data_IF_467900218690
#
_entry.id   IF_467900218690
#
_cell.length_a   1.000
_cell.length_b   1.000
_cell.length_c   1.000
_cell.angle_alpha   90.00
_cell.angle_beta   90.00
_cell.angle_gamma   90.00
#
_symmetry.space_group_name_H-M   'P 1'
#
loop_
_entity.id
_entity.type
_entity.pdbx_description
1 polymer ?
#
# COMPACT_ATOMS: atom_id res chain seq x y z
N UNK A 1 4.80 4.11 -9.66
CA UNK A 1 4.21 4.19 -11.35
C UNK A 1 2.95 4.39 -10.85
N UNK A 2 2.47 3.18 -10.40
CA UNK A 2 0.90 2.67 -10.44
C UNK A 2 0.19 3.66 -9.46
N UNK A 3 0.55 4.02 -8.56
CA UNK A 3 -0.02 5.28 -7.85
C UNK A 3 0.18 6.55 -8.55
N UNK A 4 0.98 7.33 -9.24
CA UNK A 4 0.54 8.37 -10.59
C UNK A 4 -0.02 7.94 -11.14
N UNK A 5 -0.19 6.58 -11.91
CA UNK A 5 -1.48 6.57 -12.77
C UNK A 5 -2.84 6.40 -12.58
N UNK A 6 -2.88 5.91 -11.30
CA UNK A 6 -4.14 6.15 -10.28
C UNK A 6 -4.36 7.22 -9.53
N UNK A 7 -3.23 8.37 -9.82
CA UNK A 7 -3.59 9.65 -9.28
C UNK A 7 -3.85 9.67 -7.58
N UNK A 8 -3.34 8.58 -7.09
CA UNK A 8 -3.58 8.66 -5.47
C UNK A 8 -2.43 9.66 -4.84
N UNK A 9 -0.60 9.30 -5.65
CA UNK A 9 -0.18 10.21 -4.97
C UNK A 9 0.15 10.23 -3.78
N UNK A 10 0.50 9.35 -3.00
CA UNK A 10 0.74 8.87 -1.83
C UNK A 10 2.12 7.97 -1.56
N UNK A 11 2.57 7.69 -2.27
CA UNK A 11 3.77 6.95 -2.40
C UNK A 11 5.03 7.60 -2.58
N UNK A 12 5.90 7.57 -1.86
CA UNK A 12 7.35 8.29 -1.76
C UNK A 12 7.67 8.24 -3.77
N UNK A 13 8.20 9.39 -3.98
CA UNK A 13 9.67 8.43 -5.34
C UNK A 13 10.81 7.53 -4.83
N UNK A 14 10.45 6.39 -5.71
CA UNK A 14 11.21 5.33 -5.48
C UNK A 14 11.77 5.13 -7.18
N UNK A 15 13.07 5.01 -7.55
CA UNK A 15 13.88 4.89 -8.73
C UNK A 15 14.33 3.63 -8.50
N UNK A 16 14.65 2.94 -9.77
CA UNK A 16 15.31 1.82 -9.98
C UNK A 16 16.92 2.02 -10.26
N UNK A 17 18.01 0.97 -9.38
CA UNK A 17 19.53 1.44 -9.53
C UNK A 17 19.44 -0.31 -9.71
N UNK A 18 20.97 -0.11 -10.45
CA UNK A 18 22.24 -1.39 -10.73
C UNK A 18 23.23 -0.94 -9.66
N UNK A 19 23.26 -1.84 -8.42
CA UNK A 19 24.20 -1.93 -7.29
C UNK A 19 25.13 -2.76 -8.16
N UNK A 20 26.09 -2.35 -7.40
CA UNK A 20 27.56 -3.72 -8.05
C UNK A 20 27.73 -3.75 -7.29
N UNK A 21 27.67 -5.47 -7.11
CA UNK A 21 28.44 -6.80 -6.14
C UNK A 21 29.01 -6.40 -5.80
N UNK A 22 30.01 -5.82 -6.15
CA UNK A 22 31.17 -5.33 -5.29
C UNK A 22 30.90 -3.93 -4.22
N UNK A 23 30.64 -3.12 -4.34
CA UNK A 23 29.76 -2.51 -3.85
C UNK A 23 29.20 -3.17 -2.36
N UNK A 24 28.28 -3.51 -2.92
CA UNK A 24 27.46 -4.58 -1.37
C UNK A 24 28.47 -5.28 -0.66
N UNK A 25 29.45 -6.47 -1.00
CA UNK A 25 30.57 -6.91 -0.93
C UNK A 25 31.48 -6.53 0.30
N UNK A 26 31.95 -4.93 -0.36
CA UNK A 26 32.34 -3.86 0.55
C UNK A 26 31.90 -2.94 1.84
N UNK A 27 30.49 -3.15 1.44
CA UNK A 27 29.56 -2.28 2.82
C UNK A 27 29.31 -3.48 3.78
N UNK A 28 28.68 -4.91 3.16
CA UNK A 28 29.06 -5.57 4.58
C UNK A 28 30.51 -6.21 5.10
N UNK A 29 31.68 -6.39 4.31
CA UNK A 29 32.65 -6.61 5.21
C UNK A 29 33.21 -5.37 5.77
N UNK A 30 32.79 -3.66 5.32
CA UNK A 30 33.02 -2.59 6.12
C UNK A 30 32.39 -2.38 7.60
N UNK A 31 30.97 -2.77 7.61
CA UNK A 31 29.47 -2.19 8.11
C UNK A 31 29.26 -3.32 8.46
N UNK A 32 29.21 -4.64 8.01
CA UNK A 32 27.97 -5.86 8.43
C UNK A 32 28.29 -5.81 10.28
N UNK A 33 28.83 -5.86 10.92
CA UNK A 33 29.38 -6.12 12.33
C UNK A 33 28.63 -5.63 12.73
N UNK A 34 28.60 -4.03 12.33
CA UNK A 34 27.29 -2.89 13.84
C UNK A 34 25.93 -2.97 13.50
N UNK A 35 25.48 -3.81 12.12
CA UNK A 35 24.19 -3.81 11.48
C UNK A 35 23.48 -4.46 12.53
N UNK A 36 22.70 -3.83 13.15
CA UNK A 36 21.28 -4.53 13.99
C UNK A 36 20.64 -5.10 13.16
N UNK A 37 20.39 -6.63 13.32
CA UNK A 37 19.65 -7.15 12.80
C UNK A 37 18.57 -8.30 13.76
N UNK A 38 17.48 -8.57 13.65
CA UNK A 38 16.36 -9.32 13.86
C UNK A 38 17.01 -10.38 14.02
N UNK A 39 17.31 -11.47 15.24
CA UNK A 39 17.47 -12.45 15.45
C UNK A 39 16.85 -13.61 14.38
N UNK A 40 15.56 -13.05 13.99
CA UNK A 40 14.63 -14.16 13.84
C UNK A 40 15.10 -14.40 11.86
N UNK A 41 15.34 -13.20 11.30
CA UNK A 41 15.87 -13.08 10.20
C UNK A 41 16.77 -14.26 9.64
N UNK A 42 18.08 -14.26 10.85
CA UNK A 42 19.10 -14.92 10.92
C UNK A 42 18.99 -16.23 11.16
N UNK A 43 17.84 -16.68 12.00
CA UNK A 43 17.33 -17.95 12.23
C UNK A 43 16.59 -18.72 11.23
N UNK A 44 15.84 -18.04 10.59
CA UNK A 44 14.74 -18.50 9.30
C UNK A 44 15.60 -18.31 8.24
N UNK A 45 16.71 -17.88 7.84
CA UNK A 45 17.50 -17.86 6.77
C UNK A 45 18.71 -19.18 7.08
N UNK A 46 18.79 -20.02 8.16
CA UNK A 46 19.78 -20.80 8.55
C UNK A 46 21.22 -20.36 9.10
N UNK A 47 21.51 -18.93 8.94
CA UNK A 47 22.79 -18.74 9.02
C UNK A 47 22.64 -17.63 10.92
N UNK A 48 24.35 -17.37 11.44
CA UNK A 48 24.75 -17.06 12.56
C UNK A 48 24.88 -15.48 12.49
N UNK A 49 25.22 -14.91 11.07
CA UNK A 49 25.74 -13.66 10.76
C UNK A 49 25.19 -12.78 9.49
N UNK A 50 25.17 -11.52 9.93
CA UNK A 50 24.51 -10.67 8.92
C UNK A 50 25.39 -10.98 7.49
N UNK A 51 26.38 -11.40 7.55
CA UNK A 51 27.42 -11.33 6.49
C UNK A 51 26.65 -12.79 5.22
N UNK A 52 26.73 -13.79 6.73
CA UNK A 52 26.05 -15.42 5.69
C UNK A 52 24.98 -14.90 5.19
N UNK A 53 23.94 -14.37 5.97
CA UNK A 53 22.33 -13.64 5.07
C UNK A 53 22.81 -13.18 4.30
N UNK A 54 23.62 -12.05 4.37
CA UNK A 54 23.47 -11.54 2.63
C UNK A 54 24.43 -12.24 1.69
N UNK A 55 25.21 -13.30 1.91
CA UNK A 55 25.69 -14.27 0.97
C UNK A 55 24.93 -14.91 0.26
N UNK A 56 23.97 -15.56 1.37
CA UNK A 56 22.72 -16.51 1.24
C UNK A 56 21.76 -16.16 0.26
N UNK A 57 21.11 -15.00 1.00
CA UNK A 57 19.85 -14.84 0.84
C UNK A 57 19.57 -13.98 -0.38
N UNK A 58 20.93 -12.74 -0.52
CA UNK A 58 21.14 -11.90 -1.75
C UNK A 58 21.95 -12.64 -2.66
N UNK A 59 23.16 -13.18 -2.75
CA UNK A 59 24.28 -13.03 -3.40
C UNK A 59 23.57 -14.34 -4.25
N UNK A 60 23.83 -15.58 -3.13
CA UNK A 60 23.16 -17.07 -3.86
C UNK A 60 22.22 -17.31 -4.29
N UNK A 61 20.60 -16.59 -4.17
CA UNK A 61 19.86 -16.71 -4.59
C UNK A 61 20.14 -15.39 -5.82
N UNK A 62 20.53 -14.43 -5.88
CA UNK A 62 20.24 -13.60 -7.36
C UNK A 62 21.60 -14.48 -8.43
N UNK A 63 22.17 -15.39 -8.04
CA UNK A 63 22.95 -16.07 -9.28
C UNK A 63 21.84 -17.62 -9.40
N UNK A 64 21.60 -17.84 -8.17
CA UNK A 64 20.52 -18.85 -8.54
C UNK A 64 19.32 -18.46 -9.39
N UNK A 65 18.91 -17.60 -9.24
CA UNK A 65 17.51 -16.87 -9.56
C UNK A 65 17.82 -16.38 -10.93
N UNK A 66 19.36 -15.66 -11.66
CA UNK A 66 19.40 -15.66 -12.85
C UNK A 66 19.02 -14.17 -12.78
N UNK A 67 19.07 -13.28 -11.72
CA UNK A 67 19.00 -11.63 -11.53
C UNK A 67 20.31 -11.13 -11.50
N UNK A 68 21.30 -11.29 -11.49
CA UNK A 68 22.21 -10.57 -11.79
C UNK A 68 22.07 -10.24 -12.96
N UNK A 69 22.44 -8.46 -13.19
CA UNK A 69 22.20 -7.66 -14.49
C UNK A 69 23.40 -8.02 -15.05
N UNK A 70 23.70 -7.69 -16.85
CA UNK A 70 24.30 -7.56 -17.53
C UNK A 70 25.63 -6.45 -16.99
N UNK A 71 26.96 -7.07 -16.24
CA UNK A 71 27.74 -6.30 -15.51
C UNK A 71 27.95 -6.36 -14.42
N UNK A 72 27.46 -7.63 -13.71
CA UNK A 72 27.89 -7.94 -12.41
C UNK A 72 27.15 -6.79 -11.40
N UNK A 73 26.09 -6.82 -11.21
CA UNK A 73 25.38 -5.50 -10.38
C UNK A 73 23.69 -6.38 -10.20
N UNK A 74 23.35 -6.00 -8.78
CA UNK A 74 22.40 -6.10 -8.43
C UNK A 74 21.23 -5.56 -8.46
N UNK A 75 20.20 -5.56 -9.49
CA UNK A 75 18.84 -4.47 -9.59
C UNK A 75 17.79 -4.47 -8.34
N UNK A 76 18.15 -3.09 -7.44
CA UNK A 76 17.42 -2.52 -6.57
C UNK A 76 16.18 -1.56 -6.58
N UNK A 77 15.68 -1.52 -6.20
CA UNK A 77 14.37 0.36 -5.95
C UNK A 77 15.07 0.68 -4.42
N UNK A 78 15.86 2.10 -4.85
CA UNK A 78 15.81 3.03 -3.81
C UNK A 78 14.95 4.08 -3.40
N UNK A 79 14.03 3.87 -2.22
CA UNK A 79 12.90 4.97 -2.46
C UNK A 79 13.59 6.07 -1.42
N UNK A 80 13.63 7.27 -1.77
CA UNK A 80 13.46 8.16 -0.80
C UNK A 80 13.45 7.86 0.25
N UNK A 81 14.11 8.71 1.24
CA UNK A 81 13.62 8.28 2.96
C UNK A 81 12.92 9.70 3.04
N UNK A 82 11.57 9.33 3.73
CA UNK A 82 10.63 10.13 4.67
C UNK A 82 10.83 10.21 5.96
N UNK A 83 11.17 11.63 6.17
CA UNK A 83 11.12 12.08 8.14
C UNK A 83 9.90 11.48 8.48
N UNK A 84 9.90 11.87 9.77
CA UNK A 84 8.29 11.81 10.53
C UNK A 84 7.54 10.85 9.77
N UNK A 85 7.94 9.72 9.57
CA UNK A 85 6.64 8.36 9.52
C UNK A 85 6.23 7.98 10.97
N UNK A 86 5.48 7.99 10.91
CA UNK A 86 4.76 6.93 12.39
C UNK A 86 3.76 6.47 11.69
N UNK A 87 3.59 5.05 12.77
CA UNK A 87 2.54 4.07 11.97
C UNK A 87 1.14 4.42 12.61
N UNK A 88 0.26 3.95 12.08
CA UNK A 88 -1.03 4.61 12.34
C UNK A 88 -1.60 4.30 13.34
N UNK A 89 -1.09 3.16 14.50
CA UNK A 89 -2.00 2.98 15.45
C UNK A 89 -1.14 4.24 16.34
N UNK A 90 0.26 4.40 16.26
CA UNK A 90 0.86 5.34 17.28
C UNK A 90 0.09 7.32 16.68
N UNK A 91 -0.36 7.06 15.41
CA UNK A 91 -0.64 8.30 15.32
C UNK A 91 -2.34 9.06 15.95
N UNK A 92 -2.73 10.11 15.82
CA UNK A 92 -4.21 10.96 16.05
C UNK A 92 -5.11 10.18 15.21
N UNK A 93 -4.27 9.80 13.93
CA UNK A 93 -5.87 8.69 13.04
C UNK A 93 -5.92 8.16 13.39
N UNK A 94 -5.49 7.05 14.83
CA UNK A 94 -5.95 5.86 14.82
C UNK A 94 -6.93 5.56 15.02
N UNK A 95 -7.59 4.04 14.55
CA UNK A 95 -8.48 3.33 14.63
C UNK A 95 -8.90 2.29 15.54
N UNK A 96 -10.16 1.98 16.29
CA UNK A 96 -10.13 1.11 17.38
C UNK A 96 -9.90 0.23 16.75
N UNK A 97 -8.88 -1.06 16.74
CA UNK A 97 -8.39 -2.37 16.55
C UNK A 97 -8.19 -3.31 17.56
N UNK A 98 -7.90 -4.15 16.94
CA UNK A 98 -7.62 -5.75 17.82
C UNK A 98 -6.37 -5.86 17.29
N UNK A 99 -5.57 -5.56 18.13
CA UNK A 99 -4.44 -6.86 17.00
C UNK A 99 -3.93 -7.80 16.88
N UNK A 100 -3.02 -8.47 15.19
CA UNK A 100 -2.72 -8.84 14.91
C UNK A 100 -4.43 -9.77 14.39
N UNK A 101 -5.32 -9.12 13.64
CA UNK A 101 -6.37 -9.78 13.26
C UNK A 101 -7.17 -9.01 12.27
N UNK A 102 -8.56 -9.68 11.24
CA UNK A 102 -9.11 -8.67 10.51
C UNK A 102 -10.04 -8.30 10.78
N UNK A 103 -10.81 -7.82 12.15
CA UNK A 103 -11.68 -7.61 13.18
C UNK A 103 -11.75 -6.21 12.56
N UNK A 104 -10.95 -5.54 11.78
CA UNK A 104 -10.81 -4.12 11.12
C UNK A 104 -11.77 -4.53 9.98
N UNK A 105 -11.81 -5.14 9.01
CA UNK A 105 -12.29 -5.39 8.15
C UNK A 105 -14.42 -5.14 8.14
N UNK A 106 -14.87 -5.59 9.41
CA UNK A 106 -15.95 -4.66 9.79
C UNK A 106 -16.19 -3.47 9.80
N UNK A 107 -15.42 -2.46 9.73
CA UNK A 107 -15.83 -0.89 9.36
C UNK A 107 -15.71 -0.89 7.59
N UNK A 108 -15.21 -2.14 7.10
CA UNK A 108 -15.98 -1.55 5.79
C UNK A 108 -17.02 -2.94 5.02
N UNK A 109 -17.64 -3.59 6.32
CA UNK A 109 -18.70 -4.79 5.91
C UNK A 109 -20.20 -4.05 6.46
N UNK A 110 -20.89 -3.61 5.47
CA UNK A 110 -21.93 -2.88 5.63
C UNK A 110 -23.40 -3.96 5.95
N UNK A 111 -22.58 -5.14 6.13
CA UNK A 111 -23.92 -6.54 6.14
C UNK A 111 -24.55 -6.27 7.66
N UNK A 112 -25.69 -6.05 7.63
CA UNK A 112 -26.79 -5.93 8.85
C UNK A 112 -26.90 -4.32 9.35
N UNK A 113 -26.17 -3.37 8.94
CA UNK A 113 -26.63 -2.32 9.27
C UNK A 113 -28.14 -1.40 8.71
N UNK A 114 -28.35 -0.72 9.82
CA UNK A 114 -30.31 -0.39 9.23
C UNK A 114 -29.92 0.39 8.72
N UNK A 115 -31.24 0.31 7.34
CA UNK A 115 -31.47 0.83 6.24
C UNK A 115 -32.20 2.25 6.31
N UNK A 116 -32.66 2.58 7.70
CA UNK A 116 -33.12 3.94 7.95
C UNK A 116 -31.51 4.75 9.05
N UNK A 117 -30.21 4.15 9.30
CA UNK A 117 -29.58 4.85 9.89
C UNK A 117 -27.81 4.32 9.24
N UNK A 118 -28.39 4.64 8.08
CA UNK A 118 -26.56 4.48 7.40
C UNK A 118 -25.50 5.19 7.56
N UNK A 119 -25.04 6.22 8.31
CA UNK A 119 -24.80 6.78 8.26
C UNK A 119 -23.97 7.12 9.66
N UNK A 120 -24.87 7.35 10.84
CA UNK A 120 -25.00 7.42 12.18
C UNK A 120 -23.97 6.22 12.07
N UNK A 121 -22.80 5.46 11.71
CA UNK A 121 -22.18 4.43 12.61
C UNK A 121 -20.57 4.90 11.99
N UNK A 122 -19.82 5.71 11.03
CA UNK A 122 -19.04 5.69 10.76
C UNK A 122 -18.72 7.21 10.64
N UNK A 123 -19.79 8.17 10.17
CA UNK A 123 -19.50 9.27 9.21
C UNK A 123 -19.34 10.19 10.67
N UNK A 124 -20.57 9.98 11.83
CA UNK A 124 -20.15 10.81 13.13
C UNK A 124 -19.28 10.53 13.96
N UNK A 125 -18.18 9.32 13.56
CA UNK A 125 -17.23 9.14 14.40
C UNK A 125 -15.50 10.01 14.13
N UNK A 126 -14.95 10.26 15.26
CA UNK A 126 -14.02 11.19 14.88
C UNK A 126 -12.97 10.68 14.24
N UNK A 127 -13.16 9.16 13.70
CA UNK A 127 -12.04 8.20 12.86
C UNK A 127 -12.24 8.12 11.39
N UNK A 128 -13.98 8.85 10.79
CA UNK A 128 -14.73 8.31 9.88
C UNK A 128 -13.30 8.87 8.89
N UNK A 129 -12.61 10.11 8.78
CA UNK A 129 -11.64 10.21 7.63
C UNK A 129 -10.45 9.42 7.12
N UNK A 130 -9.97 8.85 8.61
CA UNK A 130 -9.18 7.58 8.59
C UNK A 130 -9.93 6.30 7.82
N UNK A 131 -11.30 5.94 7.98
CA UNK A 131 -11.89 4.77 7.32
C UNK A 131 -11.61 4.78 6.29
N UNK A 132 -12.09 6.14 5.30
CA UNK A 132 -11.76 6.38 3.94
C UNK A 132 -10.53 6.58 3.42
N UNK A 133 -9.84 6.67 3.81
CA UNK A 133 -8.23 6.45 3.40
C UNK A 133 -7.73 5.23 3.35
N UNK A 134 -8.17 4.27 4.79
CA UNK A 134 -8.02 2.96 4.75
C UNK A 134 -8.89 2.07 3.32
N UNK A 135 -10.14 2.95 3.19
CA UNK A 135 -10.65 2.57 2.18
C UNK A 135 -9.78 2.74 0.86
N UNK A 136 -9.09 4.18 0.17
CA UNK A 136 -8.62 4.54 -0.81
C UNK A 136 -7.23 3.17 -0.74
N UNK A 137 -6.32 3.06 0.03
CA UNK A 137 -5.48 1.93 0.12
C UNK A 137 -5.89 0.77 -0.33
N UNK A 138 -6.74 0.31 0.25
CA UNK A 138 -7.14 -0.82 -0.07
C UNK A 138 -7.72 -0.83 -1.63
N UNK A 139 -8.58 -0.12 -1.86
CA UNK A 139 -8.81 0.02 -3.16
C UNK A 139 -7.57 0.16 -4.23
N UNK A 140 -6.53 0.42 -3.74
CA UNK A 140 -5.54 0.69 -4.60
C UNK A 140 -4.77 -0.75 -4.52
N UNK A 141 -4.34 -1.55 -3.25
CA UNK A 141 -3.60 -2.55 -2.75
C UNK A 141 -4.47 -3.49 -3.72
N UNK A 142 -5.40 -3.49 -3.40
CA UNK A 142 -6.31 -4.39 -4.20
C UNK A 142 -6.05 -4.43 -6.03
N UNK A 143 -6.24 -3.47 -6.65
CA UNK A 143 -6.00 -3.16 -8.42
C UNK A 143 -4.41 -3.42 -8.20
N UNK A 144 -3.17 -3.68 -7.35
CA UNK A 144 -1.75 -3.72 -7.56
C UNK A 144 -1.79 -5.39 -7.57
N UNK A 145 -2.59 -5.80 -6.66
CA UNK A 145 -2.58 -7.34 -5.91
C UNK A 145 -2.13 -7.01 -4.88
N UNK A 146 -1.81 -6.15 -3.82
CA UNK A 146 -1.11 -6.41 -2.20
C UNK A 146 -2.49 -7.22 -1.66
N UNK A 147 -1.48 -7.65 -1.03
CA UNK A 147 -2.31 -8.94 -0.10
C UNK A 147 -1.72 -8.30 1.13
N UNK A 148 -0.74 -7.76 1.68
CA UNK A 148 0.29 -7.57 3.11
C UNK A 148 -0.08 -6.73 3.64
N UNK A 149 -0.87 -5.93 3.56
CA UNK A 149 -1.88 -4.61 4.01
C UNK A 149 -2.57 -5.03 5.61
N UNK A 150 -2.32 -4.15 6.57
CA UNK A 150 -3.22 -3.94 7.50
C UNK A 150 -3.46 -3.05 8.24
N UNK A 151 -4.54 -2.59 9.11
CA UNK A 151 -4.34 -1.15 9.84
C UNK A 151 -2.98 -1.07 11.12
N UNK A 152 -2.54 -2.10 11.36
CA UNK A 152 -1.57 -2.44 12.30
C UNK A 152 -0.33 -2.62 11.67
N UNK A 153 -0.39 -2.97 10.17
CA UNK A 153 0.90 -3.20 9.27
C UNK A 153 1.07 -2.69 8.24
N UNK A 154 2.07 -1.89 7.78
CA UNK A 154 1.82 -0.79 6.64
C UNK A 154 1.35 0.01 6.19
N UNK A 155 0.63 0.99 7.25
CA UNK A 155 -0.24 1.82 7.21
C UNK A 155 0.64 2.99 8.20
N UNK A 156 0.88 3.93 7.54
CA UNK A 156 1.62 5.08 7.46
C UNK A 156 1.38 6.59 7.53
N UNK A 157 1.58 7.57 8.64
CA UNK A 157 1.05 8.76 8.89
C UNK A 157 2.29 9.70 8.81
N UNK A 158 2.06 10.57 8.11
CA UNK A 158 2.97 12.09 8.02
C UNK A 158 2.60 13.28 8.54
N UNK A 159 2.85 14.44 8.95
CA UNK A 159 2.14 15.37 9.16
C UNK A 159 1.73 15.89 10.62
N UNK A 160 1.59 17.26 10.77
CA UNK A 160 1.68 17.44 12.22
C UNK A 160 0.26 17.41 12.55
N UNK A 161 -0.22 17.09 14.10
CA UNK A 161 -0.81 17.20 14.44
C UNK A 161 -1.62 18.82 15.28
N UNK A 162 -2.10 19.57 14.45
CA UNK A 162 -2.64 20.93 15.42
C UNK A 162 -3.07 21.15 16.54
N UNK A 163 -2.77 21.89 17.65
CA UNK A 163 -3.26 22.24 18.61
C UNK A 163 -4.81 22.21 18.90
N UNK A 164 -5.58 22.88 17.87
CA UNK A 164 -6.92 22.40 18.09
C UNK A 164 -7.64 21.16 17.85
N UNK A 165 -6.94 20.34 17.01
CA UNK A 165 -7.37 19.00 16.29
C UNK A 165 -7.83 18.20 18.28
N UNK A 166 -9.10 17.89 18.74
CA UNK A 166 -9.25 17.44 20.15
C UNK A 166 -8.80 15.77 20.04
N UNK A 167 -7.95 15.29 19.41
CA UNK A 167 -7.90 14.06 18.90
C UNK A 167 -6.05 13.57 19.28
N UNK A 168 -5.72 14.55 19.66
CA UNK A 168 -3.70 14.91 19.31
C UNK A 168 -3.31 15.17 20.76
N UNK A 169 -3.43 14.22 21.92
CA UNK A 169 -2.88 13.78 23.61
C UNK A 169 -1.61 13.64 23.05
N UNK A 170 -0.09 14.95 22.65
CA UNK A 170 1.10 14.55 22.58
C UNK A 170 1.90 14.93 23.40
N UNK A 171 1.62 14.46 25.06
CA UNK A 171 2.25 15.26 25.84
C UNK A 171 4.29 14.93 25.99
N UNK A 172 5.09 14.77 24.97
CA UNK A 172 6.05 14.41 24.81
C UNK A 172 6.97 15.59 24.12
N UNK A 173 7.90 15.74 24.35
CA UNK A 173 8.43 17.45 24.36
C UNK A 173 9.52 16.43 22.64
N UNK A 174 10.00 15.50 22.84
CA UNK A 174 10.29 14.89 21.83
C UNK A 174 9.45 14.40 20.80
N UNK A 175 8.30 13.68 21.34
CA UNK A 175 7.07 13.78 19.71
C UNK A 175 7.14 15.23 19.27
N UNK A 176 7.16 15.90 19.76
CA UNK A 176 6.90 17.20 18.55
C UNK A 176 8.27 17.70 17.96
N UNK A 177 9.25 17.58 18.30
CA UNK A 177 10.81 17.90 17.96
C UNK A 177 11.04 17.01 16.63
N UNK A 178 10.23 15.80 15.95
CA UNK A 178 10.69 14.95 15.42
C UNK A 178 9.93 15.52 14.30
N UNK A 179 8.77 16.59 14.28
CA UNK A 179 7.95 16.75 12.64
C UNK A 179 8.40 17.64 11.87
N UNK A 180 9.04 17.52 10.57
CA UNK A 180 9.66 18.12 9.73
C UNK A 180 7.97 18.88 8.57
N UNK A 181 7.56 17.83 8.74
CA UNK A 181 6.53 18.13 7.55
C UNK A 181 5.41 18.90 8.16
N UNK A 182 5.12 20.31 7.28
CA UNK A 182 3.68 20.77 7.54
C UNK A 182 2.67 20.18 7.12
N UNK A 183 1.12 21.18 7.95
CA UNK A 183 -0.06 20.28 7.60
C UNK A 183 -0.46 19.28 8.21
N UNK A 184 -1.98 19.08 7.98
CA UNK A 184 -2.36 17.93 9.10
C UNK A 184 -2.05 16.27 8.52
N UNK A 185 -2.18 15.51 9.72
CA UNK A 185 -1.94 14.00 9.52
C UNK A 185 -2.15 13.47 8.18
N UNK A 186 -1.29 12.95 7.10
CA UNK A 186 -1.76 12.35 6.25
C UNK A 186 -1.36 11.19 6.03
N UNK A 187 -2.00 10.20 5.10
CA UNK A 187 -1.29 9.12 4.37
C UNK A 187 -0.67 9.16 3.70
N UNK A 188 0.60 8.50 3.95
CA UNK A 188 1.91 7.54 3.17
C UNK A 188 1.95 5.77 2.51
N UNK A 189 1.70 6.04 1.60
CA UNK A 189 1.97 4.10 1.11
C UNK A 189 3.12 3.85 1.03
N UNK A 190 3.35 3.43 1.92
CA UNK A 190 4.61 2.54 2.26
C UNK A 190 4.88 1.30 1.71
N UNK A 191 5.42 0.08 2.09
CA UNK A 191 5.33 -1.37 1.89
C UNK A 191 4.61 -1.99 0.94
N UNK A 192 5.47 -1.44 -0.63
CA UNK A 192 4.53 -2.13 -1.52
C UNK A 192 5.60 -3.65 -2.22
N UNK A 193 6.18 -3.86 -1.61
CA UNK A 193 7.46 -5.11 -2.23
C UNK A 193 6.34 -6.01 -2.17
N UNK A 194 5.20 -6.53 -1.83
CA UNK A 194 4.01 -7.25 -2.27
C UNK A 194 2.82 -6.69 -3.01
N UNK A 195 3.46 -6.04 -4.11
CA UNK A 195 2.53 -5.64 -5.28
C UNK A 195 2.70 -6.50 -6.48
N UNK A 196 1.88 -6.92 -7.37
CA UNK A 196 1.89 -7.47 -8.92
C UNK A 196 2.21 -8.90 -9.03
N UNK A 197 2.38 -9.63 -7.88
CA UNK A 197 2.42 -11.08 -7.64
C UNK A 197 1.37 -11.89 -7.75
N UNK A 198 0.06 -11.61 -6.69
CA UNK A 198 -0.60 -12.39 -6.25
C UNK A 198 -2.21 -12.10 -6.48
N UNK A 199 -2.91 -12.61 -5.86
CA UNK A 199 -4.39 -11.86 -5.39
C UNK A 199 -4.33 -11.22 -3.71
N UNK A 200 -4.79 -10.00 -3.84
CA UNK A 200 -4.95 -9.45 -2.18
C UNK A 200 -5.70 -10.13 -1.40
N UNK A 201 -5.32 -11.48 -0.94
CA UNK A 201 -6.25 -12.40 -0.48
C UNK A 201 -6.64 -11.53 1.40
N UNK A 202 -5.70 -10.90 1.95
CA UNK A 202 -5.93 -10.17 2.80
C UNK A 202 -7.03 -8.84 2.84
N UNK A 203 -7.46 -8.51 2.20
CA UNK A 203 -7.92 -7.05 1.17
C UNK A 203 -9.53 -7.53 1.47
N UNK A 204 -10.65 -6.33 2.20
CA UNK A 204 -11.48 -6.29 2.34
C UNK A 204 -12.36 -6.08 1.20
N UNK A 205 -12.23 -5.72 0.02
CA UNK A 205 -12.43 -5.27 -1.04
C UNK A 205 -12.45 -6.81 -1.60
N UNK A 206 -11.32 -7.56 -1.42
CA UNK A 206 -11.39 -9.18 -2.68
C UNK A 206 -12.23 -9.97 -1.66
N UNK A 207 -12.65 -9.78 -0.44
CA UNK A 207 -13.63 -11.00 0.43
C UNK A 207 -15.03 -10.25 -0.18
N UNK A 208 -15.72 -8.94 -0.17
CA UNK A 208 -16.42 -8.24 -0.64
C UNK A 208 -16.59 -9.24 -1.94
N UNK A 209 -15.93 -8.90 -2.96
CA UNK A 209 -16.33 -9.59 -4.81
C UNK A 209 -16.17 -11.01 -4.75
N UNK A 210 -15.39 -11.68 -3.57
CA UNK A 210 -15.62 -13.26 -3.53
C UNK A 210 -16.59 -13.44 -3.09
N UNK A 211 -17.16 -13.01 -2.22
CA UNK A 211 -19.01 -13.52 -1.76
C UNK A 211 -19.78 -13.28 -2.31
N UNK A 212 -19.77 -11.89 -3.32
CA UNK A 212 -20.49 -11.54 -4.28
C UNK A 212 -22.11 -10.89 -4.06
N UNK A 213 -21.61 -10.18 -2.70
CA UNK A 213 -22.45 -9.18 -2.15
C UNK A 213 -21.43 -7.71 -2.05
N UNK A 214 -21.76 -6.60 -2.64
CA UNK A 214 -21.30 -5.20 -2.12
C UNK A 214 -22.07 -4.75 -1.05
N UNK A 215 -20.57 -5.51 0.20
CA UNK A 215 -20.93 -5.22 1.90
C UNK A 215 -19.65 -4.17 1.79
N UNK A 216 -18.64 -4.03 1.29
CA UNK A 216 -17.75 -2.88 0.79
C UNK A 216 -18.13 -1.51 -0.02
N UNK A 217 -18.52 -0.52 0.43
CA UNK A 217 -19.00 0.47 -0.48
C UNK A 217 -18.26 2.03 0.34
N UNK A 218 -17.61 1.75 1.08
CA UNK A 218 -16.55 3.08 1.01
C UNK A 218 -15.51 3.23 0.01
N UNK A 219 -15.69 4.37 -0.92
CA UNK A 219 -14.84 4.90 -1.53
C UNK A 219 -14.81 6.30 -2.09
N UNK A 220 -13.78 6.90 -2.71
CA UNK A 220 -13.27 8.33 -2.88
C UNK A 220 -13.58 8.16 -3.95
N UNK A 221 -14.62 9.41 -4.55
CA UNK A 221 -15.01 9.76 -5.65
C UNK A 221 -13.40 10.18 -6.45
N UNK A 222 -12.64 10.94 -5.76
CA UNK A 222 -11.41 11.14 -6.85
C UNK A 222 -10.72 10.02 -7.31
N UNK A 223 -10.48 8.82 -6.86
CA UNK A 223 -10.21 7.03 -7.01
C UNK A 223 -11.05 6.63 -8.15
N UNK A 224 -12.43 6.70 -7.72
CA UNK A 224 -13.66 6.14 -8.46
C UNK A 224 -13.32 6.55 -9.90
N UNK A 225 -13.45 8.02 -10.09
CA UNK A 225 -13.23 8.90 -11.08
C UNK A 225 -12.13 8.52 -11.76
N UNK A 226 -11.21 8.64 -10.89
CA UNK A 226 -9.89 8.08 -12.03
C UNK A 226 -9.88 6.41 -12.56
N UNK A 227 -10.33 6.02 -11.43
CA UNK A 227 -10.29 4.44 -12.37
C UNK A 227 -11.27 4.79 -13.18
N UNK A 228 -12.47 4.79 -13.42
CA UNK A 228 -12.97 5.14 -15.07
C UNK A 228 -12.74 5.76 -15.71
N UNK A 229 -12.26 6.46 -15.71
CA UNK A 229 -11.53 7.41 -16.64
C UNK A 229 -10.37 6.36 -17.09
N UNK A 230 -9.62 5.81 -16.35
CA UNK A 230 -8.70 4.50 -17.00
C UNK A 230 -9.34 3.52 -17.45
N UNK A 231 -10.63 2.87 -17.19
CA UNK A 231 -11.41 1.22 -18.10
C UNK A 231 -11.87 2.40 -19.14
N UNK A 232 -11.61 3.62 -19.45
CA UNK A 232 -12.17 4.33 -20.65
C UNK A 232 -11.58 4.78 -21.48
N UNK A 233 -10.42 4.78 -21.45
CA UNK A 233 -9.04 5.11 -22.15
C UNK A 233 -8.52 4.46 -23.02
N UNK A 234 -8.98 2.61 -23.50
CA UNK A 234 -9.16 1.94 -23.81
C UNK A 234 -9.68 2.03 -25.74
N UNK A 235 -8.82 2.40 -26.47
CA UNK A 235 -9.39 2.57 -27.78
C UNK A 235 -9.12 0.86 -28.45
N UNK A 236 -9.83 -0.36 -27.42
CA UNK A 236 -10.13 -1.64 -28.29
C UNK A 236 -9.76 -2.84 -27.22
N UNK A 237 -10.14 -1.68 -25.58
CA UNK A 237 -10.55 -3.09 -24.46
C UNK A 237 -9.54 -2.81 -23.45
N UNK A 238 -10.66 -2.57 -22.05
CA UNK A 238 -10.40 -2.67 -20.94
C UNK A 238 -8.80 -3.15 -20.21
N UNK A 239 -8.13 -2.17 -21.16
CA UNK A 239 -6.29 -1.85 -20.85
C UNK A 239 -5.85 -0.84 -20.96
N UNK A 240 -6.48 0.18 -20.65
CA UNK A 240 -5.59 1.78 -20.69
C UNK A 240 -4.80 1.49 -18.97
N UNK A 241 -4.92 1.45 -17.58
CA UNK A 241 -4.34 1.06 -16.53
C UNK A 241 -2.64 0.42 -17.15
N UNK A 242 -2.76 -0.40 -18.18
CA UNK A 242 -1.77 -1.35 -18.58
C UNK A 242 -1.26 -0.57 -19.52
N UNK A 243 -2.05 0.13 -20.81
CA UNK A 243 -0.95 1.19 -21.35
C UNK A 243 -0.42 2.21 -20.64
N UNK A 244 -1.13 2.71 -19.88
CA UNK A 244 -0.15 4.03 -19.41
C UNK A 244 0.95 3.33 -18.28
N UNK A 245 1.13 2.58 -17.57
CA UNK A 245 1.98 1.66 -16.99
C UNK A 245 3.08 1.16 -17.81
N UNK A 246 2.66 0.90 -19.01
CA UNK A 246 3.79 0.29 -20.18
C UNK A 246 4.42 1.16 -20.44
N UNK A 247 3.54 2.29 -20.79
CA UNK A 247 4.28 3.30 -21.17
C UNK A 247 5.12 4.61 -20.74
N UNK A 248 4.91 4.69 -19.20
CA UNK A 248 5.81 5.05 -17.92
C UNK A 248 6.81 3.97 -17.33
N UNK A 249 6.67 3.27 -17.04
CA UNK A 249 7.86 2.49 -16.96
C UNK A 249 9.07 2.22 -17.95
N UNK A 250 10.00 2.26 -17.04
CA UNK A 250 11.53 2.63 -17.65
C UNK A 250 11.76 1.18 -18.44
N UNK A 251 12.16 0.83 -18.83
CA UNK A 251 12.42 -0.52 -20.01
C UNK A 251 13.27 -1.38 -19.05
N UNK A 252 14.24 -0.93 -17.91
CA UNK A 252 15.08 -1.85 -16.82
C UNK A 252 13.93 -2.08 -16.00
N UNK A 253 12.90 -1.48 -15.52
CA UNK A 253 12.19 -1.87 -14.66
C UNK A 253 10.74 -3.09 -15.50
N UNK A 254 10.87 -2.36 -16.51
CA UNK A 254 9.13 -3.34 -16.88
C UNK A 254 9.31 -4.64 -17.06
N UNK A 255 10.53 -5.06 -17.34
CA UNK A 255 11.02 -6.79 -16.98
C UNK A 255 10.10 -7.39 -15.74
N UNK A 256 10.71 -6.50 -14.62
CA UNK A 256 9.82 -6.99 -13.71
C UNK A 256 8.17 -7.15 -13.48
N UNK A 257 7.51 -6.23 -14.15
CA UNK A 257 6.08 -6.28 -14.36
C UNK A 257 5.27 -6.92 -15.40
N UNK A 258 4.93 -7.90 -15.47
CA UNK A 258 4.55 -8.69 -16.69
C UNK A 258 3.46 -8.11 -17.32
N UNK A 259 3.14 -8.10 -19.09
CA UNK A 259 2.12 -7.73 -19.28
C UNK A 259 0.81 -8.15 -18.71
N UNK A 260 0.80 -9.80 -18.84
CA UNK A 260 -0.47 -10.31 -17.79
C UNK A 260 -0.53 -9.73 -16.52
N UNK A 261 0.49 -9.38 -15.33
CA UNK A 261 -0.22 -8.69 -14.48
C UNK A 261 -0.39 -7.63 -14.34
N UNK A 262 0.02 -6.49 -15.81
CA UNK A 262 -1.06 -5.39 -15.52
C UNK A 262 -2.12 -5.82 -16.43
N UNK A 263 -2.08 -6.18 -17.49
CA UNK A 263 -4.00 -7.05 -17.51
C UNK A 263 -4.60 -7.38 -16.29
N UNK A 264 -4.06 -8.29 -15.59
CA UNK A 264 -4.56 -8.81 -14.11
C UNK A 264 -5.01 -7.07 -13.34
N UNK A 265 -4.38 -6.27 -13.17
CA UNK A 265 -4.54 -4.95 -12.41
C UNK A 265 -5.50 -4.29 -13.45
N UNK A 266 -5.83 -4.20 -14.74
CA UNK A 266 -6.76 -3.40 -15.23
C UNK A 266 -7.83 -4.49 -15.19
N UNK A 267 -8.45 -5.30 -15.04
CA UNK A 267 -9.37 -6.46 -14.32
C UNK A 267 -9.69 -5.82 -13.18
N UNK A 268 -9.05 -5.96 -12.07
CA UNK A 268 -9.23 -5.46 -10.69
C UNK A 268 -10.14 -4.10 -10.61
N UNK A 269 -9.07 -3.12 -11.49
CA UNK A 269 -10.20 -1.81 -11.58
C UNK A 269 -11.30 -2.01 -11.57
N UNK A 270 -11.59 -2.68 -12.55
CA UNK A 270 -12.91 -2.83 -13.39
C UNK A 270 -13.90 -3.62 -12.33
N UNK A 271 -13.69 -4.71 -11.56
CA UNK A 271 -13.99 -4.95 -10.34
C UNK A 271 -14.37 -4.05 -9.25
N UNK A 272 -13.14 -3.21 -9.21
CA UNK A 272 -13.63 -2.06 -8.38
C UNK A 272 -15.07 -1.21 -8.77
N UNK A 273 -14.67 -0.66 -9.82
CA UNK A 273 -15.75 0.04 -10.36
C UNK A 273 -17.20 -0.57 -10.10
N UNK A 274 -17.12 -2.11 -10.65
CA UNK A 274 -18.39 -2.62 -10.96
C UNK A 274 -19.20 -3.13 -9.32
N UNK A 275 -18.29 -3.23 -7.97
CA UNK A 275 -18.55 -2.71 -7.01
C UNK A 275 -19.29 -1.76 -6.50
N UNK A 276 -18.44 -0.73 -6.94
CA UNK A 276 -18.84 0.94 -6.59
C UNK A 276 -20.35 0.89 -7.02
N UNK A 277 -20.54 1.02 -8.41
CA UNK A 277 -21.79 0.87 -9.31
C UNK A 277 -23.06 -0.19 -8.41
N UNK A 278 -22.57 -1.42 -7.96
CA UNK A 278 -23.81 -1.74 -7.31
C UNK A 278 -23.94 -1.34 -5.85
N UNK A 279 -22.97 -0.45 -4.70
CA UNK A 279 -23.54 -0.15 -3.75
C UNK A 279 -24.33 1.05 -4.31
N UNK A 280 -23.91 1.62 -5.50
CA UNK A 280 -24.63 2.96 -6.12
C UNK A 280 -25.92 2.72 -6.72
N UNK A 281 -26.39 1.91 -6.65
CA UNK A 281 -27.64 1.40 -6.91
C UNK A 281 -28.72 1.13 -5.31
N UNK A 282 -27.90 1.02 -4.40
CA UNK A 282 -28.77 0.74 -3.28
C UNK A 282 -28.67 2.36 -2.31
N UNK A 283 -29.87 2.77 -2.45
CA UNK A 283 -30.01 4.21 -1.98
C UNK A 283 -29.41 4.20 -1.06
N UNK A 284 -29.54 3.61 0.39
CA UNK A 284 -28.45 3.43 1.47
C UNK A 284 -27.35 3.54 1.20
N UNK A 285 -26.32 2.79 0.28
CA UNK A 285 -25.24 2.84 0.14
C UNK A 285 -24.24 4.15 -0.69
N UNK A 286 -25.33 5.44 -1.73
CA UNK A 286 -24.97 6.43 -2.40
C UNK A 286 -24.52 7.14 -1.29
N UNK A 287 -25.03 7.90 0.21
CA UNK A 287 -24.19 8.50 0.82
C UNK A 287 -22.49 8.39 1.07
N UNK A 288 -22.44 6.99 1.02
CA UNK A 288 -21.02 6.55 1.34
C UNK A 288 -20.35 6.61 0.15
N UNK A 289 -20.28 6.90 -1.02
CA UNK A 289 -19.91 7.20 -1.99
C UNK A 289 -19.44 8.86 -2.05
N UNK A 290 -18.17 8.78 -1.10
CA UNK A 290 -18.01 10.49 -1.43
C UNK A 290 -16.89 11.11 -2.51
#
# INVERSE_FOLDING_TARGET
HADRVMEVNRIPPTGWVCIPTATIRNATDTFGRGVETEQEFLKDSGVSTYAEWIQKDLFDYAKKADLVERGDCIGASIQLYMADVHHLLDSPLKIPYKAHNTSWHRFFDLTGEDPKQPLARIEHKPWAATIISIAEINAFDYVIGNGDRSPNKNNFIVGKCNRHASICNEDTEQFRASWIHPGPPTFVHLDQGMGFYDKPRNNPLYNAIKAGSPTYCHFRASMLNRLWHLAQQARGGHEGFAMLMSTRLPATVARFVSKSSLRKCARRLEDVLSVAAQCLKQPFHRAVVA
#
